data_IF_565771381639
#
_entry.id   IF_565771381639
#
_cell.length_a   1.000
_cell.length_b   1.000
_cell.length_c   1.000
_cell.angle_alpha   90.00
_cell.angle_beta   90.00
_cell.angle_gamma   90.00
#
_symmetry.space_group_name_H-M   'P 1'
#
loop_
_entity.id
_entity.type
_entity.pdbx_description
1 polymer ?
#
# COMPACT_ATOMS: atom_id res chain seq x y z
N UNK A 1 -13.70 -4.04 43.17
CA UNK A 1 -13.26 -4.12 41.95
C UNK A 1 -12.06 -5.06 41.31
N UNK A 2 -12.12 -6.12 40.86
CA UNK A 2 -10.70 -6.18 40.81
C UNK A 2 -10.05 -5.89 39.94
N UNK A 3 -8.55 -5.21 40.09
CA UNK A 3 -7.69 -4.15 39.83
C UNK A 3 -7.87 -4.28 37.89
N UNK A 4 -8.21 -3.77 37.49
CA UNK A 4 -7.98 -3.52 35.33
C UNK A 4 -6.52 -3.66 35.19
N UNK A 5 -5.09 -3.82 35.86
CA UNK A 5 -3.55 -3.99 35.93
C UNK A 5 -3.64 -5.26 35.74
N UNK A 6 -4.15 -6.14 35.59
CA UNK A 6 -3.90 -7.42 35.07
C UNK A 6 -4.65 -8.34 33.68
N UNK A 7 -4.88 -7.36 33.37
CA UNK A 7 -5.74 -8.08 31.75
C UNK A 7 -5.26 -7.18 30.93
N UNK A 8 -4.47 -7.68 29.77
CA UNK A 8 -4.16 -7.40 28.64
C UNK A 8 -5.37 -6.85 27.70
N UNK A 9 -4.92 -5.78 26.94
CA UNK A 9 -6.30 -5.37 26.20
C UNK A 9 -5.49 -6.62 24.71
N UNK A 10 -7.30 -7.34 24.45
CA UNK A 10 -7.10 -8.05 23.37
C UNK A 10 -6.49 -7.20 22.06
N UNK A 11 -6.48 -5.98 21.66
CA UNK A 11 -6.04 -5.69 20.52
C UNK A 11 -4.31 -5.76 20.67
N UNK A 12 -3.75 -5.56 21.30
CA UNK A 12 -2.71 -5.12 21.90
C UNK A 12 -2.05 -6.89 21.98
N UNK A 13 -2.66 -7.59 22.63
CA UNK A 13 -2.16 -8.96 22.73
C UNK A 13 -2.16 -9.36 20.86
N UNK A 14 -3.28 -8.96 20.33
CA UNK A 14 -3.11 -9.07 18.85
C UNK A 14 -1.88 -9.19 18.29
N UNK A 15 -1.38 -7.79 18.45
CA UNK A 15 -0.42 -7.03 18.10
C UNK A 15 0.64 -7.55 18.17
N UNK A 16 0.99 -8.10 19.27
CA UNK A 16 2.22 -9.54 20.00
C UNK A 16 2.28 -10.72 19.30
N UNK A 17 0.82 -11.02 18.74
CA UNK A 17 0.48 -12.57 17.87
C UNK A 17 1.02 -12.39 16.85
N UNK A 18 0.68 -11.19 16.13
CA UNK A 18 1.26 -10.68 14.45
C UNK A 18 2.60 -10.36 14.94
N UNK A 19 3.74 -10.19 15.68
CA UNK A 19 4.80 -9.68 16.07
C UNK A 19 5.37 -10.91 15.86
N UNK A 20 5.31 -12.50 16.61
CA UNK A 20 5.28 -13.74 16.07
C UNK A 20 5.59 -14.59 14.84
N UNK A 21 4.47 -13.55 14.06
CA UNK A 21 4.45 -14.12 12.41
C UNK A 21 5.73 -13.09 11.92
N UNK A 22 5.76 -12.53 12.60
CA UNK A 22 7.31 -11.38 11.93
C UNK A 22 8.75 -11.80 12.23
N UNK A 23 8.34 -12.68 13.45
CA UNK A 23 9.70 -12.90 13.94
C UNK A 23 10.34 -14.58 13.28
N UNK A 24 9.05 -15.36 12.92
CA UNK A 24 9.22 -16.30 11.74
C UNK A 24 10.10 -16.08 10.76
N UNK A 25 9.88 -14.69 10.07
CA UNK A 25 10.64 -14.00 8.90
C UNK A 25 11.79 -13.98 8.90
N UNK A 26 12.05 -13.69 10.19
CA UNK A 26 13.31 -12.77 11.00
C UNK A 26 14.30 -14.40 11.07
N UNK A 27 13.92 -15.47 11.36
CA UNK A 27 15.03 -16.61 12.05
C UNK A 27 14.80 -16.93 10.78
N UNK A 28 16.67 -16.90 10.39
CA UNK A 28 17.15 -17.15 9.52
C UNK A 28 17.65 -18.42 8.99
N UNK A 29 17.18 -19.74 10.05
CA UNK A 29 17.24 -21.23 9.89
C UNK A 29 15.91 -21.50 8.96
N UNK A 30 15.29 -20.60 8.77
CA UNK A 30 13.86 -21.00 7.88
C UNK A 30 14.28 -20.99 6.41
N UNK A 31 14.03 -21.44 6.00
CA UNK A 31 13.91 -21.22 4.15
C UNK A 31 13.50 -19.84 3.26
N UNK A 32 14.59 -19.55 2.83
CA UNK A 32 14.44 -18.22 2.35
C UNK A 32 12.77 -17.58 2.12
N UNK A 33 12.21 -18.63 1.39
CA UNK A 33 10.91 -18.57 0.46
C UNK A 33 9.57 -18.78 1.76
N UNK A 34 9.99 -19.26 2.60
CA UNK A 34 9.00 -19.06 3.22
C UNK A 34 8.91 -18.22 4.22
N UNK A 35 10.24 -17.32 4.45
CA UNK A 35 10.24 -16.16 5.68
C UNK A 35 9.49 -15.01 4.57
N UNK A 36 9.56 -15.12 3.07
CA UNK A 36 9.53 -14.57 2.41
C UNK A 36 7.28 -14.76 2.36
N UNK A 37 6.87 -16.03 2.89
CA UNK A 37 5.70 -16.06 2.96
C UNK A 37 4.94 -15.19 4.37
N UNK A 38 6.41 -15.57 5.21
CA UNK A 38 5.86 -15.13 6.61
C UNK A 38 5.70 -13.26 6.64
N UNK A 39 6.33 -12.60 5.96
CA UNK A 39 6.56 -11.51 5.80
C UNK A 39 5.15 -10.77 4.99
N UNK A 40 4.32 -12.15 4.15
CA UNK A 40 3.22 -11.66 3.34
C UNK A 40 2.30 -11.79 4.21
N UNK A 41 2.10 -13.39 4.98
CA UNK A 41 0.96 -13.61 6.31
C UNK A 41 1.18 -11.86 7.27
N UNK A 42 2.10 -11.74 7.77
CA UNK A 42 2.22 -10.63 8.68
C UNK A 42 1.44 -9.53 8.09
N UNK A 43 1.66 -8.80 6.72
CA UNK A 43 1.11 -7.80 6.04
C UNK A 43 -0.22 -7.93 5.91
N UNK A 44 -1.22 -9.14 5.51
CA UNK A 44 -2.04 -9.27 5.71
C UNK A 44 -2.99 -9.50 6.95
N UNK A 45 -2.29 -9.98 7.61
CA UNK A 45 -3.00 -10.23 9.07
C UNK A 45 -3.08 -8.21 9.40
N UNK A 46 -1.86 -7.73 9.30
CA UNK A 46 -2.58 -6.28 9.45
C UNK A 46 -3.49 -5.86 8.91
N UNK A 47 -3.52 -6.02 7.77
CA UNK A 47 -4.18 -5.21 7.03
C UNK A 47 -5.87 -5.89 7.65
N UNK A 48 -6.26 -7.08 7.64
CA UNK A 48 -7.60 -7.11 8.16
C UNK A 48 -7.63 -6.88 9.68
N UNK A 49 -6.75 -7.13 10.85
CA UNK A 49 -6.61 -6.00 11.86
C UNK A 49 -7.23 -4.81 11.81
N UNK A 50 -6.84 -3.96 10.60
CA UNK A 50 -7.38 -2.26 10.73
C UNK A 50 -8.58 -2.70 10.39
N UNK A 51 -9.00 -3.23 8.91
CA UNK A 51 -10.55 -3.81 8.37
C UNK A 51 -11.33 -3.89 9.45
N UNK A 52 -10.65 -4.78 10.75
CA UNK A 52 -12.11 -4.97 10.94
C UNK A 52 -12.28 -4.58 12.95
N UNK A 53 -10.74 -4.88 13.79
CA UNK A 53 -10.81 -4.30 14.94
C UNK A 53 -10.56 -3.05 14.91
N UNK A 54 -9.29 -2.30 14.47
CA UNK A 54 -9.01 -0.61 14.46
C UNK A 54 -10.56 0.01 14.36
N UNK A 55 -11.68 -0.59 12.91
CA UNK A 55 -12.73 -0.11 12.94
C UNK A 55 -13.17 -0.01 14.08
N UNK A 56 -13.99 -1.49 14.45
CA UNK A 56 -14.58 -1.21 15.89
C UNK A 56 -14.14 -0.42 17.25
N UNK A 57 -12.90 -0.29 17.10
CA UNK A 57 -12.30 0.92 18.05
C UNK A 57 -12.66 2.04 17.81
N UNK A 58 -12.77 2.86 16.54
CA UNK A 58 -13.09 3.70 15.86
C UNK A 58 -14.68 3.71 15.66
N UNK A 59 -15.19 3.17 15.59
CA UNK A 59 -17.05 3.52 16.16
C UNK A 59 -17.34 3.60 17.57
N UNK A 60 -16.42 2.72 18.60
CA UNK A 60 -16.69 2.88 19.89
C UNK A 60 -15.78 4.18 20.71
N UNK A 61 -14.92 4.81 20.10
CA UNK A 61 -14.41 6.27 20.24
C UNK A 61 -15.72 7.21 19.55
N UNK A 62 -16.26 7.22 18.47
CA UNK A 62 -17.06 8.07 17.74
C UNK A 62 -18.87 7.78 18.73
N UNK A 63 -19.32 6.74 19.06
CA UNK A 63 -20.61 6.74 19.74
C UNK A 63 -20.17 7.02 21.50
N UNK A 64 -19.08 6.11 22.19
CA UNK A 64 -18.56 6.08 23.20
C UNK A 64 -17.29 6.71 24.18
N UNK A 65 -16.59 7.96 23.75
CA UNK A 65 -15.20 8.19 23.51
C UNK A 65 -14.81 8.58 25.18
N UNK A 66 -15.85 8.20 26.10
CA UNK A 66 -14.78 8.58 27.61
C UNK A 66 -15.58 6.79 28.14
N UNK A 67 -15.73 5.96 27.83
CA UNK A 67 -15.80 4.49 27.86
C UNK A 67 -14.69 3.71 28.10
N UNK A 68 -13.80 3.23 29.10
CA UNK A 68 -13.06 2.88 29.78
C UNK A 68 -12.82 0.95 29.45
N UNK A 69 -12.04 0.37 28.69
CA UNK A 69 -12.70 -0.96 28.37
C UNK A 69 -12.19 -1.94 30.15
N UNK A 70 -11.97 -3.10 29.65
CA UNK A 70 -11.94 -4.02 30.94
C UNK A 70 -9.93 -3.82 31.03
N UNK A 71 -9.25 -3.62 30.05
CA UNK A 71 -7.65 -3.46 30.65
C UNK A 71 -7.48 -1.67 30.74
N UNK A 72 -8.25 -0.74 31.08
CA UNK A 72 -8.00 0.26 31.75
C UNK A 72 -8.14 1.43 30.37
N UNK A 73 -8.05 1.07 28.95
CA UNK A 73 -7.40 2.14 28.37
C UNK A 73 -9.54 2.40 28.01
N UNK A 74 -8.98 3.89 27.66
CA UNK A 74 -10.58 4.66 26.38
C UNK A 74 -10.32 4.57 25.05
N UNK A 75 -11.15 4.74 24.09
CA UNK A 75 -10.93 4.28 22.67
C UNK A 75 -9.99 4.71 22.15
N UNK A 76 -10.14 5.79 22.46
CA UNK A 76 -9.09 7.40 21.94
C UNK A 76 -7.03 6.48 22.18
N UNK A 77 -6.70 6.17 23.67
CA UNK A 77 -5.88 5.94 24.38
C UNK A 77 -5.79 4.50 23.73
N UNK A 78 -6.35 3.51 23.26
CA UNK A 78 -6.22 2.46 23.01
C UNK A 78 -5.74 2.46 21.24
N UNK A 79 -6.25 3.40 20.27
CA UNK A 79 -5.81 3.23 18.97
C UNK A 79 -4.37 4.27 18.96
N UNK A 80 -3.79 4.90 20.05
CA UNK A 80 -2.51 6.03 19.99
C UNK A 80 -2.01 4.32 20.39
N UNK A 81 -1.98 4.09 21.20
CA UNK A 81 -1.03 3.04 21.67
C UNK A 81 -1.20 1.57 20.68
N UNK A 82 -2.12 1.03 19.64
CA UNK A 82 -2.43 0.29 18.12
C UNK A 82 -1.74 1.03 17.39
N UNK A 83 -1.43 2.58 17.27
CA UNK A 83 -0.90 3.22 16.26
C UNK A 83 0.75 3.67 16.69
N UNK A 84 0.76 3.30 17.30
CA UNK A 84 2.47 3.34 17.90
C UNK A 84 2.74 2.17 17.35
N UNK A 85 2.54 0.64 18.35
CA UNK A 85 3.18 -0.45 17.75
C UNK A 85 3.05 -1.45 16.73
N UNK A 86 1.92 -0.71 15.89
CA UNK A 86 2.02 -1.21 14.43
C UNK A 86 2.48 -0.14 13.46
N UNK A 87 3.06 1.29 14.26
CA UNK A 87 4.33 1.32 13.46
C UNK A 87 5.81 1.07 13.25
N UNK A 88 5.71 0.57 14.91
CA UNK A 88 7.12 0.08 15.00
C UNK A 88 7.09 -1.97 14.19
N UNK A 89 6.11 -2.39 14.33
CA UNK A 89 6.38 -3.61 13.54
C UNK A 89 6.66 -3.16 11.66
N UNK A 90 5.97 -2.70 11.66
CA UNK A 90 5.89 -2.14 10.06
C UNK A 90 7.08 -1.68 9.85
N UNK A 91 7.55 -0.72 10.44
CA UNK A 91 9.57 -0.35 10.23
C UNK A 91 9.83 -1.49 9.97
N UNK A 92 9.79 -2.47 10.96
CA UNK A 92 10.85 -3.42 11.66
C UNK A 92 10.92 -4.82 9.89
N UNK A 93 9.25 -4.89 9.62
CA UNK A 93 8.86 -5.39 8.47
C UNK A 93 9.58 -5.30 7.39
N UNK A 94 9.43 -3.60 7.16
CA UNK A 94 9.75 -3.17 6.02
C UNK A 94 11.63 -3.20 6.15
N UNK A 95 12.45 -3.32 7.17
CA UNK A 95 13.51 -2.98 6.88
C UNK A 95 13.87 -4.14 7.14
N UNK A 96 13.18 -5.56 7.45
CA UNK A 96 14.26 -7.09 7.51
C UNK A 96 13.59 -7.23 5.62
N UNK A 97 12.54 -6.99 5.42
CA UNK A 97 12.56 -7.37 3.77
C UNK A 97 13.36 -6.56 2.66
N UNK A 98 13.70 -5.29 2.75
CA UNK A 98 14.65 -4.10 1.93
C UNK A 98 16.47 -5.03 2.28
N UNK A 99 16.70 -4.91 3.80
CA UNK A 99 17.99 -5.46 4.30
C UNK A 99 18.90 -6.28 4.46
N UNK A 100 17.43 -7.62 4.44
CA UNK A 100 17.78 -9.14 4.29
C UNK A 100 17.73 -9.80 3.24
N UNK A 101 15.85 -10.15 3.24
CA UNK A 101 14.94 -10.72 2.58
C UNK A 101 15.84 -10.26 1.00
N UNK A 102 15.74 -9.01 0.59
CA UNK A 102 15.44 -8.62 -0.97
C UNK A 102 17.28 -9.21 -1.16
N UNK A 103 18.43 -9.05 -0.75
CA UNK A 103 20.14 -9.18 -0.68
C UNK A 103 20.05 -10.83 -0.76
N UNK A 104 19.23 -11.58 -0.10
CA UNK A 104 19.29 -13.14 0.49
C UNK A 104 18.78 -13.91 -0.80
N UNK A 105 17.29 -13.12 -1.17
CA UNK A 105 17.14 -14.27 -2.49
C UNK A 105 17.81 -13.51 -3.81
N UNK A 106 18.73 -12.10 -4.06
CA UNK A 106 19.34 -12.24 -5.07
C UNK A 106 21.01 -13.37 -5.18
N UNK A 107 20.88 -13.79 -4.05
CA UNK A 107 22.36 -14.88 -3.28
C UNK A 107 21.80 -16.29 -3.97
N UNK A 108 19.95 -16.52 -4.44
CA UNK A 108 19.25 -17.65 -4.55
C UNK A 108 18.63 -17.37 -6.57
N UNK A 109 19.40 -16.16 -7.43
CA UNK A 109 18.99 -15.68 -8.51
C UNK A 109 17.56 -15.74 -8.65
N UNK A 110 16.94 -14.84 -7.61
CA UNK A 110 15.77 -14.20 -7.63
C UNK A 110 15.67 -11.92 -7.04
N UNK A 111 15.75 -11.91 -8.39
CA UNK A 111 15.95 -10.19 -8.18
C UNK A 111 14.96 -9.70 -8.71
N UNK A 112 14.03 -8.44 -7.59
CA UNK A 112 13.07 -7.81 -7.71
C UNK A 112 13.96 -6.47 -8.70
N UNK A 113 14.12 -5.94 -9.89
CA UNK A 113 15.03 -4.81 -10.15
C UNK A 113 13.74 -3.51 -10.52
N UNK A 114 15.03 -2.79 -10.46
CA UNK A 114 14.00 -1.21 -10.80
C UNK A 114 14.83 -1.02 -12.57
N UNK A 115 13.89 -0.34 -12.98
CA UNK A 115 13.45 0.33 -14.64
C UNK A 115 15.23 0.66 -14.57
N UNK A 116 15.89 1.10 -14.11
CA UNK A 116 17.40 1.90 -14.57
C UNK A 116 18.39 1.05 -14.62
N UNK A 117 17.92 -0.35 -13.97
CA UNK A 117 18.79 -1.58 -14.28
C UNK A 117 18.72 -2.49 -14.90
N UNK A 118 17.81 -2.08 -16.22
CA UNK A 118 17.20 -3.21 -16.91
C UNK A 118 18.42 -2.84 -17.98
N UNK A 119 18.74 -3.85 -18.59
CA UNK A 119 19.71 -3.26 -20.14
C UNK A 119 18.37 -3.24 -21.29
N UNK A 120 19.08 -2.70 -21.92
CA UNK A 120 18.49 -2.24 -23.33
C UNK A 120 17.42 -3.18 -24.04
N UNK A 121 17.91 -4.79 -24.20
CA UNK A 121 16.99 -5.35 -24.58
C UNK A 121 15.38 -5.60 -23.35
N UNK A 122 16.53 -5.44 -22.52
CA UNK A 122 15.24 -5.90 -21.02
C UNK A 122 14.24 -4.84 -20.87
N UNK A 123 14.28 -3.82 -21.12
CA UNK A 123 13.60 -2.70 -21.56
C UNK A 123 12.65 -3.02 -22.31
N UNK A 124 13.04 -3.17 -23.98
CA UNK A 124 12.21 -3.07 -24.57
C UNK A 124 11.06 -4.49 -24.90
N UNK A 125 11.84 -5.21 -23.85
CA UNK A 125 11.02 -6.71 -23.76
C UNK A 125 9.87 -6.49 -23.17
N UNK A 126 10.09 -5.75 -21.19
CA UNK A 126 9.05 -5.24 -21.20
C UNK A 126 8.13 -4.24 -21.33
N UNK A 127 8.39 -3.15 -22.27
CA UNK A 127 7.81 -2.49 -22.80
C UNK A 127 6.90 -2.96 -24.12
N UNK A 128 7.27 -4.07 -24.93
CA UNK A 128 6.48 -4.62 -25.23
C UNK A 128 5.27 -5.56 -24.59
N UNK A 129 5.54 -5.84 -23.50
CA UNK A 129 4.65 -6.71 -22.20
C UNK A 129 3.75 -5.16 -22.09
N UNK A 130 4.29 -4.43 -21.63
CA UNK A 130 3.08 -3.17 -21.18
C UNK A 130 2.56 -2.84 -22.72
N UNK A 131 2.78 -2.59 -24.06
CA UNK A 131 2.19 -2.01 -25.22
C UNK A 131 0.84 -3.25 -25.14
N UNK A 132 1.21 -4.47 -25.73
CA UNK A 132 0.22 -5.82 -25.93
C UNK A 132 -0.63 -5.70 -24.87
N UNK A 133 -0.07 -5.83 -23.39
CA UNK A 133 -0.89 -6.74 -22.48
C UNK A 133 -1.61 -5.89 -20.77
N UNK A 134 -0.60 -4.94 -20.73
CA UNK A 134 -0.62 -3.96 -19.67
C UNK A 134 -2.34 -3.01 -20.13
N UNK A 135 -1.29 -2.07 -21.20
CA UNK A 135 -1.77 -0.50 -22.03
C UNK A 135 -3.58 -1.25 -21.50
N UNK A 136 -3.66 -2.00 -23.05
CA UNK A 136 -5.27 -2.36 -22.90
C UNK A 136 -6.21 -2.29 -21.81
N UNK A 137 -5.31 -2.52 -20.63
CA UNK A 137 -6.54 -2.86 -19.73
C UNK A 137 -6.58 -1.74 -18.29
N UNK A 138 -5.81 -0.73 -18.39
CA UNK A 138 -5.47 0.53 -17.93
C UNK A 138 -6.98 1.40 -18.36
N UNK A 139 -6.86 1.63 -17.39
CA UNK A 139 -8.39 2.60 -16.81
C UNK A 139 -7.92 4.05 -16.28
N UNK A 140 -7.15 5.21 -16.77
CA UNK A 140 -7.40 6.40 -15.90
C UNK A 140 -8.37 6.82 -15.83
N UNK A 141 -8.33 7.51 -14.64
CA UNK A 141 -9.20 8.47 -13.95
C UNK A 141 -9.36 9.45 -13.57
N UNK A 142 -8.79 11.07 -14.43
CA UNK A 142 -9.28 12.57 -14.31
C UNK A 142 -10.51 12.83 -13.00
N UNK A 143 -9.93 13.77 -11.85
CA UNK A 143 -10.78 14.14 -11.08
C UNK A 143 -10.36 15.77 -11.61
N UNK A 144 -11.86 16.11 -11.58
CA UNK A 144 -11.80 17.24 -12.25
C UNK A 144 -13.65 18.05 -11.17
N UNK A 145 -13.79 19.27 -11.55
CA UNK A 145 -14.78 19.18 -10.88
C UNK A 145 -16.33 19.11 -11.52
N UNK A 146 -16.33 18.44 -12.77
CA UNK A 146 -17.36 17.67 -13.32
C UNK A 146 -17.21 16.48 -13.22
N UNK A 147 -16.18 15.34 -12.81
CA UNK A 147 -15.71 13.90 -12.57
C UNK A 147 -15.50 14.11 -10.81
N UNK A 148 -16.31 13.72 -9.88
CA UNK A 148 -15.79 13.49 -8.58
C UNK A 148 -14.79 12.70 -8.52
N UNK A 149 -14.16 12.59 -7.39
CA UNK A 149 -13.25 11.20 -7.09
C UNK A 149 -13.78 9.95 -6.73
N UNK A 150 -13.52 9.28 -8.34
CA UNK A 150 -13.48 8.28 -7.82
C UNK A 150 -13.56 6.92 -6.52
N UNK A 151 -14.28 6.58 -6.30
CA UNK A 151 -14.01 5.46 -5.07
C UNK A 151 -13.19 4.42 -5.56
N UNK A 152 -12.08 4.23 -4.33
CA UNK A 152 -11.21 3.53 -4.52
C UNK A 152 -11.52 2.08 -3.58
N UNK A 153 -11.55 1.09 -3.89
CA UNK A 153 -11.76 -0.48 -3.22
C UNK A 153 -10.69 -0.35 -2.36
N UNK A 154 -11.39 -1.29 -1.32
CA UNK A 154 -10.23 -1.31 -0.50
C UNK A 154 -8.83 -2.24 -0.67
N UNK A 155 -7.85 -2.14 0.16
CA UNK A 155 -6.74 -2.76 -0.53
C UNK A 155 -5.74 -2.67 -2.07
N UNK A 156 -6.87 -2.17 -3.06
CA UNK A 156 -6.29 -2.11 -4.19
C UNK A 156 -5.24 -0.94 -4.30
N UNK A 157 -4.38 -1.34 -5.06
CA UNK A 157 -3.25 -0.82 -5.52
C UNK A 157 -3.41 0.23 -6.72
N UNK A 158 -2.83 1.38 -6.27
CA UNK A 158 -3.36 2.56 -7.54
C UNK A 158 -1.90 3.64 -7.56
N UNK A 159 -2.00 4.05 -8.79
CA UNK A 159 -1.32 5.55 -8.97
C UNK A 159 -2.00 6.61 -8.43
N UNK A 160 -1.56 7.92 -7.58
CA UNK A 160 -2.10 8.86 -7.53
C UNK A 160 -1.22 9.61 -8.98
N UNK A 161 -1.76 10.26 -9.40
CA UNK A 161 -0.80 10.93 -10.97
C UNK A 161 -0.76 12.50 -10.76
N UNK A 162 0.08 13.10 -10.36
CA UNK A 162 -0.59 14.88 -10.92
C UNK A 162 -0.44 15.19 -12.46
N UNK A 163 -1.03 15.79 -13.31
CA UNK A 163 -0.87 15.99 -14.40
C UNK A 163 -1.23 17.38 -14.80
N UNK A 164 -0.08 18.04 -15.35
CA UNK A 164 -0.17 19.61 -16.17
C UNK A 164 -0.38 19.67 -17.54
N UNK A 165 -1.76 20.25 -17.57
CA UNK A 165 -2.23 21.38 -19.25
C UNK A 165 -1.06 21.94 -19.37
N UNK A 166 -0.39 21.93 -20.50
CA UNK A 166 0.94 22.90 -20.79
C UNK A 166 0.37 23.72 -21.54
N UNK A 167 -0.92 24.12 -21.92
CA UNK A 167 -1.60 24.90 -22.57
C UNK A 167 -2.13 26.24 -20.95
N UNK A 168 -3.20 25.45 -20.26
CA UNK A 168 -3.13 26.49 -19.47
C UNK A 168 -2.50 26.25 -18.14
N UNK A 169 -1.53 25.59 -18.07
CA UNK A 169 -0.82 25.59 -16.71
C UNK A 169 -1.51 25.09 -15.33
N UNK A 170 -3.00 24.51 -15.73
CA UNK A 170 -3.52 23.72 -14.48
C UNK A 170 -3.00 22.24 -14.06
N UNK A 171 -3.33 22.06 -12.98
CA UNK A 171 -2.74 20.90 -12.04
C UNK A 171 -3.96 20.16 -12.24
N UNK A 172 -3.95 18.98 -12.50
CA UNK A 172 -5.41 17.61 -12.40
C UNK A 172 -4.82 16.44 -11.95
N UNK A 173 -5.42 15.99 -11.11
CA UNK A 173 -5.29 14.46 -10.43
C UNK A 173 -5.95 13.87 -11.33
N UNK A 174 -4.93 12.68 -11.32
CA UNK A 174 -5.82 11.39 -12.06
C UNK A 174 -5.19 10.09 -10.92
N UNK A 175 -6.10 8.69 -11.14
CA UNK A 175 -5.89 8.14 -10.90
C UNK A 175 -5.56 6.69 -11.69
N UNK A 176 -4.69 5.74 -11.66
CA UNK A 176 -4.63 4.93 -12.25
C UNK A 176 -4.79 3.76 -11.39
N UNK A 177 -5.54 2.82 -11.44
CA UNK A 177 -5.35 1.21 -10.90
C UNK A 177 -4.73 0.64 -11.25
N UNK A 178 -3.79 -0.46 -10.83
CA UNK A 178 -2.79 -1.46 -11.00
C UNK A 178 -3.90 -2.34 -11.21
N UNK A 179 -4.15 -2.97 -12.54
CA UNK A 179 -5.23 -4.44 -12.04
C UNK A 179 -4.76 -5.59 -11.40
N UNK A 180 -5.38 -6.02 -10.74
CA UNK A 180 -5.59 -7.34 -9.84
C UNK A 180 -5.03 -8.55 -10.76
N UNK A 181 -5.61 -8.70 -11.68
CA UNK A 181 -6.15 -9.53 -12.69
C UNK A 181 -4.36 -10.01 -13.54
N UNK A 182 -3.16 -8.56 -13.64
CA UNK A 182 -2.50 -9.03 -13.52
C UNK A 182 -1.43 -9.35 -12.86
N UNK A 183 -0.39 -10.35 -13.20
CA UNK A 183 1.06 -10.41 -12.12
C UNK A 183 1.89 -9.03 -12.33
N UNK A 184 1.43 -9.07 -10.33
CA UNK A 184 2.41 -8.28 -9.80
C UNK A 184 4.14 -8.33 -10.48
N UNK A 185 4.52 -9.43 -10.48
CA UNK A 185 5.91 -9.37 -10.97
C UNK A 185 6.22 -9.80 -12.36
N UNK A 186 6.60 -9.00 -13.13
CA UNK A 186 6.43 -8.79 -14.68
C UNK A 186 8.46 -9.38 -14.97
N UNK A 187 8.06 -10.77 -15.88
CA UNK A 187 9.49 -11.16 -15.99
C UNK A 187 10.30 -10.07 -17.04
N UNK A 188 11.49 -10.00 -17.02
CA UNK A 188 12.42 -8.71 -17.49
C UNK A 188 13.07 -9.79 -18.63
N UNK A 189 12.96 -11.09 -18.99
CA UNK A 189 13.06 -11.61 -19.92
C UNK A 189 11.88 -12.74 -20.52
N UNK A 190 12.45 -13.17 -21.67
CA UNK A 190 11.68 -14.19 -22.42
C UNK A 190 12.15 -15.66 -21.72
N UNK A 191 13.68 -15.75 -21.18
CA UNK A 191 14.39 -16.77 -20.70
C UNK A 191 13.50 -17.40 -19.45
N UNK A 192 12.94 -18.76 -20.23
CA UNK A 192 12.06 -20.07 -19.01
C UNK A 192 12.72 -19.53 -17.71
N UNK A 193 13.81 -19.77 -17.66
CA UNK A 193 14.75 -19.88 -16.23
C UNK A 193 14.89 -18.15 -15.54
N UNK A 194 15.02 -17.32 -16.31
CA UNK A 194 15.05 -15.88 -15.38
C UNK A 194 14.09 -15.70 -14.38
N UNK A 195 14.70 -15.25 -13.57
CA UNK A 195 13.98 -15.03 -11.61
C UNK A 195 14.11 -13.97 -11.84
N UNK A 196 14.20 -12.49 -12.81
CA UNK A 196 14.19 -11.29 -12.56
C UNK A 196 13.27 -10.73 -13.03
N UNK A 197 12.53 -9.66 -12.13
CA UNK A 197 11.11 -9.32 -12.30
C UNK A 197 11.19 -7.83 -12.03
N UNK A 198 10.37 -7.13 -13.06
CA UNK A 198 10.11 -5.88 -12.37
C UNK A 198 8.59 -5.51 -11.93
N UNK A 199 8.61 -4.60 -10.92
CA UNK A 199 6.98 -4.79 -10.51
C UNK A 199 5.99 -3.99 -11.45
N UNK A 200 4.85 -4.88 -11.62
CA UNK A 200 4.12 -3.74 -12.68
C UNK A 200 3.88 -2.49 -12.31
N UNK A 201 3.37 -1.77 -11.18
CA UNK A 201 3.41 -0.60 -10.39
C UNK A 201 4.69 0.09 -11.02
N UNK A 202 5.79 -0.50 -11.05
CA UNK A 202 6.70 0.85 -11.27
C UNK A 202 7.14 0.32 -13.29
N UNK A 203 6.51 -0.72 -13.79
CA UNK A 203 6.65 -0.39 -15.27
C UNK A 203 5.16 0.50 -15.98
N UNK A 204 4.05 0.21 -15.40
CA UNK A 204 3.06 1.44 -15.31
C UNK A 204 3.32 2.71 -15.35
N UNK A 205 4.42 3.20 -14.28
CA UNK A 205 4.52 4.51 -13.80
C UNK A 205 5.58 5.14 -14.71
N UNK A 206 6.61 4.18 -15.53
CA UNK A 206 7.17 4.29 -16.38
C UNK A 206 6.65 4.90 -18.36
N UNK A 207 5.33 4.10 -17.89
CA UNK A 207 4.61 4.59 -19.36
C UNK A 207 3.72 5.69 -19.16
N UNK A 208 3.45 6.19 -18.21
CA UNK A 208 2.33 7.25 -18.14
C UNK A 208 2.65 7.90 -18.53
N UNK A 209 3.01 8.44 -19.32
CA UNK A 209 3.02 9.65 -20.45
C UNK A 209 2.56 9.00 -21.75
N UNK A 210 2.01 7.32 -21.55
CA UNK A 210 1.24 7.03 -22.95
C UNK A 210 -0.23 7.38 -22.64
N UNK A 211 -0.08 7.29 -21.22
CA UNK A 211 -1.98 7.13 -20.74
C UNK A 211 -2.77 8.28 -20.29
N UNK A 212 -1.53 9.42 -20.95
CA UNK A 212 -1.75 11.17 -20.51
C UNK A 212 -1.83 11.78 -21.64
N UNK A 213 -1.79 11.68 -23.18
CA UNK A 213 -1.90 12.26 -24.38
C UNK A 213 -1.84 13.53 -24.13
N UNK A 214 -0.80 14.65 -24.36
CA UNK A 214 -1.02 16.01 -24.26
C UNK A 214 -0.77 16.33 -23.10
N UNK A 215 -0.87 15.42 -21.56
CA UNK A 215 -0.51 16.41 -20.58
C UNK A 215 0.94 16.19 -19.88
N UNK A 216 1.54 16.89 -19.50
CA UNK A 216 2.63 16.77 -18.35
C UNK A 216 2.60 15.78 -17.29
N UNK A 217 3.40 14.97 -17.19
CA UNK A 217 3.26 13.95 -15.60
C UNK A 217 4.10 14.72 -14.86
N UNK A 218 3.88 15.41 -13.97
CA UNK A 218 4.52 16.36 -12.79
C UNK A 218 5.12 15.69 -11.69
N UNK A 219 4.41 14.82 -11.21
CA UNK A 219 4.35 13.20 -10.24
C UNK A 219 3.63 12.54 -10.23
N UNK A 220 4.35 11.58 -9.57
CA UNK A 220 3.51 9.67 -9.54
C UNK A 220 3.61 9.42 -7.96
N UNK A 221 2.69 8.96 -7.00
CA UNK A 221 2.84 8.55 -6.12
C UNK A 221 1.71 6.98 -5.66
N UNK A 222 2.62 5.75 -5.81
CA UNK A 222 2.11 4.78 -5.53
C UNK A 222 1.04 4.50 -3.97
N UNK A 223 -0.46 4.03 -4.03
CA UNK A 223 -0.73 3.46 -2.74
C UNK A 223 -1.76 2.79 -2.68
N UNK A 224 -2.04 2.79 -1.38
CA UNK A 224 -3.36 1.68 -1.39
C UNK A 224 -3.88 2.26 0.31
N UNK A 225 -5.09 2.17 0.13
CA UNK A 225 -5.97 2.21 1.03
C UNK A 225 -6.89 1.04 1.95
N UNK A 226 -6.99 1.54 3.26
CA UNK A 226 -7.69 0.11 3.76
C UNK A 226 -8.93 0.58 4.52
N UNK A 227 -9.88 0.03 4.30
CA UNK A 227 -11.11 0.48 4.58
C UNK A 227 -11.86 -0.39 5.47
N UNK A 228 -12.66 0.28 6.58
CA UNK A 228 -13.53 -0.45 6.95
C UNK A 228 -14.62 -1.87 6.60
N UNK A 229 -14.74 -2.86 6.86
CA UNK A 229 -15.29 -4.04 5.81
C UNK A 229 -16.93 -4.07 6.07
N UNK A 230 -17.62 -3.15 7.11
CA UNK A 230 -18.65 -3.38 7.35
C UNK A 230 -19.03 -1.99 7.02
N UNK A 231 -18.93 -1.62 6.15
CA UNK A 231 -19.25 -0.26 5.35
C UNK A 231 -20.43 -0.62 4.53
N UNK A 232 -21.74 -0.03 5.30
CA UNK A 232 -22.84 0.16 4.91
C UNK A 232 -22.71 1.34 3.82
N UNK A 233 -22.75 1.43 2.35
CA UNK A 233 -22.34 2.00 1.58
C UNK A 233 -23.61 3.68 1.82
N UNK A 234 -23.21 4.43 2.27
CA UNK A 234 -24.41 6.15 2.24
C UNK A 234 -23.45 6.49 1.07
N UNK A 235 -24.27 7.10 0.29
CA UNK A 235 -23.98 7.61 -0.93
C UNK A 235 -23.12 8.75 -0.69
N UNK A 236 -23.58 9.13 0.66
CA UNK A 236 -23.08 10.86 1.21
C UNK A 236 -21.95 10.50 1.39
N UNK A 237 -20.48 9.94 1.39
CA UNK A 237 -19.13 10.03 1.76
C UNK A 237 -18.15 10.12 0.54
N UNK A 238 -18.94 10.24 -0.86
CA UNK A 238 -18.25 10.79 -1.75
C UNK A 238 -17.84 12.28 -1.96
N UNK A 239 -18.67 13.35 -0.83
CA UNK A 239 -18.60 14.67 -1.28
C UNK A 239 -17.39 15.06 -0.39
N UNK A 240 -16.56 14.32 0.88
CA UNK A 240 -15.72 14.64 1.51
C UNK A 240 -14.01 14.53 1.01
N UNK A 241 -14.17 13.90 0.01
CA UNK A 241 -12.65 14.24 -0.66
C UNK A 241 -12.39 15.44 -1.47
N UNK A 242 -11.21 16.00 -0.86
CA UNK A 242 -10.91 17.29 -1.32
C UNK A 242 -9.63 16.82 -1.29
N UNK A 243 -9.02 17.05 -2.93
CA UNK A 243 -7.27 16.99 -3.41
C UNK A 243 -6.73 17.52 -3.09
N UNK A 244 -7.27 18.94 -2.74
CA UNK A 244 -6.25 19.82 -2.42
C UNK A 244 -5.96 19.53 -1.17
N UNK A 245 -6.68 18.75 -0.03
CA UNK A 245 -6.75 18.04 1.42
C UNK A 245 -5.69 16.96 1.00
N UNK A 246 -5.55 15.88 0.17
CA UNK A 246 -4.09 15.29 0.26
C UNK A 246 -3.11 15.45 0.09
N UNK A 247 -3.07 16.53 -0.90
CA UNK A 247 -2.09 18.02 -0.86
C UNK A 247 -1.19 18.51 0.46
N UNK A 248 -2.00 18.58 1.10
CA UNK A 248 -2.00 20.08 2.31
C UNK A 248 -1.93 18.48 3.46
N UNK A 249 -2.47 17.78 3.70
CA UNK A 249 -2.66 17.31 4.79
C UNK A 249 -1.29 15.56 5.14
N UNK A 250 -0.26 16.49 5.07
CA UNK A 250 0.83 15.51 5.57
C UNK A 250 0.66 14.95 6.93
N UNK A 251 -0.56 15.25 7.76
CA UNK A 251 -0.56 14.69 9.35
C UNK A 251 -1.98 14.73 9.52
N UNK A 252 -2.92 13.88 9.29
CA UNK A 252 -4.00 13.33 9.71
C UNK A 252 -4.89 12.34 8.79
N UNK A 253 -4.80 11.50 9.03
CA UNK A 253 -5.67 9.54 8.64
C UNK A 253 -4.72 8.85 7.81
N UNK A 254 -3.79 8.32 8.21
CA UNK A 254 -4.26 6.29 7.47
C UNK A 254 -3.78 6.79 6.09
N UNK A 255 -3.14 7.84 5.28
CA UNK A 255 -2.86 7.15 4.08
C UNK A 255 -0.94 6.34 4.25
N UNK A 256 -0.80 5.95 3.89
CA UNK A 256 0.43 5.43 3.54
C UNK A 256 1.05 5.21 2.05
N UNK A 257 1.37 6.84 1.66
CA UNK A 257 1.89 6.80 0.60
C UNK A 257 3.18 7.12 0.55
N UNK A 258 3.25 5.92 0.04
CA UNK A 258 5.47 5.36 -0.15
C UNK A 258 5.52 6.76 -1.39
N UNK A 259 6.43 7.50 -1.00
CA UNK A 259 6.74 8.71 -1.66
C UNK A 259 8.13 7.21 -2.47
N UNK A 260 7.98 7.24 -3.62
CA UNK A 260 9.56 6.51 -4.52
C UNK A 260 10.26 7.93 -4.24
N UNK A 261 11.01 7.29 -2.95
CA UNK A 261 12.44 8.18 -2.68
C UNK A 261 13.38 7.84 -4.06
N UNK A 262 13.51 9.05 -4.96
CA UNK A 262 15.06 8.61 -6.55
C UNK A 262 16.07 8.63 -5.14
N UNK A 263 16.30 7.34 -5.24
CA UNK A 263 17.84 6.90 -4.35
C UNK A 263 19.25 7.17 -5.12
#
# INVERSE_FOLDING_TARGET
MPEAQHLIDREISWLSFNERVLEMAEDSSIPILERVRFLTIFASNLDEFYMVRVASVLGKLESNPHLVNSAGYTAAELIAAISERAKELTLRHANLFKKKIVPELKGHDIEIIRWDDLSDDERNHVSRIFSDRIFPVLTPLAVDPSHPFPYISGLSLNLAVIVKNPKSSEEYFARVKVPPILSRLVSVSSAANSKRFLLLEDLISIHLQELFPGMLIQDHYTFRITRNQDIELEEEDTEDFDPGVFMKKKNSKIIKVKKNQKY
#
